data_IF_948959469876
#
_entry.id   IF_948959469876
#
_cell.length_a   1.000
_cell.length_b   1.000
_cell.length_c   1.000
_cell.angle_alpha   90.00
_cell.angle_beta   90.00
_cell.angle_gamma   90.00
#
_symmetry.space_group_name_H-M   'P 1'
#
loop_
_entity.id
_entity.type
_entity.pdbx_description
1 polymer ?
#
# COMPACT_ATOMS: atom_id res chain seq x y z
N UNK A 1 33.23 6.63 12.90
CA UNK A 1 33.01 7.93 12.40
C UNK A 1 33.37 8.01 10.75
N UNK A 2 32.20 8.26 9.50
CA UNK A 2 32.36 8.02 8.48
C UNK A 2 32.64 9.41 8.23
N UNK A 3 33.52 9.77 6.52
CA UNK A 3 33.84 11.12 6.43
C UNK A 3 32.51 12.34 6.73
N UNK A 4 31.80 11.59 6.21
CA UNK A 4 29.91 12.71 6.05
C UNK A 4 29.80 12.70 7.39
N UNK A 5 29.75 11.62 8.24
CA UNK A 5 29.37 12.32 9.72
C UNK A 5 30.56 13.31 10.52
N UNK A 6 31.74 12.94 10.51
CA UNK A 6 32.45 14.39 10.36
C UNK A 6 32.59 15.44 9.96
N UNK A 7 32.09 15.66 8.67
CA UNK A 7 31.54 16.80 8.02
C UNK A 7 30.22 17.47 8.58
N UNK A 8 29.21 16.76 8.73
CA UNK A 8 28.06 16.92 9.65
C UNK A 8 28.43 17.92 11.20
N UNK A 9 29.08 17.36 11.81
CA UNK A 9 29.08 17.64 13.20
C UNK A 9 30.01 18.66 13.05
N UNK A 10 31.12 18.89 12.13
CA UNK A 10 31.59 20.22 11.83
C UNK A 10 30.51 21.27 11.28
N UNK A 11 29.99 20.95 10.36
CA UNK A 11 28.98 22.40 9.99
C UNK A 11 27.70 22.36 11.15
N UNK A 12 27.44 21.38 12.50
CA UNK A 12 26.41 21.55 13.17
C UNK A 12 27.28 22.69 14.38
N UNK A 13 28.51 22.31 14.70
CA UNK A 13 29.24 23.20 15.97
C UNK A 13 29.64 24.11 15.50
N UNK A 14 29.46 24.98 14.21
CA UNK A 14 29.34 26.04 13.20
C UNK A 14 28.22 26.80 13.40
N UNK A 15 27.13 25.88 13.28
CA UNK A 15 26.07 27.12 13.27
C UNK A 15 25.68 28.04 14.33
N UNK A 16 24.83 28.87 14.00
CA UNK A 16 24.30 29.04 15.94
C UNK A 16 23.46 28.49 16.56
N UNK A 17 22.76 28.84 17.63
CA UNK A 17 22.02 27.97 18.91
C UNK A 17 20.73 27.53 17.37
N UNK A 18 20.30 28.67 17.42
CA UNK A 18 18.62 28.72 16.27
C UNK A 18 19.03 28.25 14.88
N UNK A 19 20.11 27.79 14.48
CA UNK A 19 19.84 27.11 13.45
C UNK A 19 20.56 25.47 13.42
N UNK A 20 21.23 25.55 14.98
CA UNK A 20 21.44 23.86 15.27
C UNK A 20 20.31 23.40 15.32
N UNK A 21 18.93 24.25 15.80
CA UNK A 21 18.02 23.68 16.52
C UNK A 21 17.17 23.30 14.86
N UNK A 22 16.78 24.21 13.69
CA UNK A 22 16.55 23.96 12.77
C UNK A 22 16.89 23.01 11.96
N UNK A 23 18.41 22.48 12.20
CA UNK A 23 19.05 21.41 11.43
C UNK A 23 18.69 20.17 11.93
N UNK A 24 18.76 20.15 13.21
CA UNK A 24 17.85 18.81 14.00
C UNK A 24 16.43 18.72 14.08
N UNK A 25 15.33 19.85 13.48
CA UNK A 25 14.38 19.33 13.02
C UNK A 25 14.35 19.36 11.53
N UNK A 26 15.10 19.31 10.77
CA UNK A 26 15.15 18.99 9.46
C UNK A 26 15.43 17.49 9.56
N UNK A 27 16.30 16.41 10.06
CA UNK A 27 16.91 15.52 10.54
C UNK A 27 15.42 14.75 10.99
N UNK A 28 14.95 15.33 12.02
CA UNK A 28 13.76 14.49 12.29
C UNK A 28 12.70 14.65 11.17
N UNK A 29 12.70 15.50 10.76
CA UNK A 29 11.45 15.82 9.46
C UNK A 29 11.95 14.33 8.53
N UNK A 30 13.19 14.59 7.86
CA UNK A 30 13.29 13.64 7.23
C UNK A 30 13.32 12.18 7.61
N UNK A 31 13.40 11.97 9.01
CA UNK A 31 13.78 10.65 9.58
C UNK A 31 11.91 10.32 9.58
N UNK A 32 10.82 11.32 10.04
CA UNK A 32 9.53 10.89 9.66
C UNK A 32 8.91 10.95 8.08
N UNK A 33 9.97 11.44 7.69
CA UNK A 33 9.02 11.60 5.53
C UNK A 33 10.38 9.78 5.32
N UNK A 34 10.66 9.31 6.06
CA UNK A 34 10.94 7.91 6.16
C UNK A 34 9.85 6.94 6.92
N UNK A 35 8.48 6.95 6.10
CA UNK A 35 7.30 6.03 6.31
C UNK A 35 8.72 5.37 5.65
N UNK A 36 8.00 3.85 6.41
CA UNK A 36 9.00 2.65 6.12
C UNK A 36 8.74 2.70 4.51
N UNK A 37 10.28 2.43 3.90
CA UNK A 37 10.29 2.41 2.58
C UNK A 37 9.39 0.87 1.82
N UNK A 38 8.28 1.50 1.23
CA UNK A 38 7.28 0.60 1.24
C UNK A 38 7.91 -0.37 0.22
N UNK A 39 8.08 -1.72 0.32
CA UNK A 39 8.99 -2.47 -0.41
C UNK A 39 8.58 -2.50 -1.58
N UNK A 40 9.62 -2.03 -2.51
CA UNK A 40 8.89 -1.94 -4.13
C UNK A 40 7.93 -2.83 -4.52
N UNK A 41 6.73 -2.08 -4.33
CA UNK A 41 5.10 -2.71 -4.64
C UNK A 41 5.29 -2.90 -6.30
N UNK A 42 5.06 -3.88 -6.54
CA UNK A 42 5.18 -4.48 -7.64
C UNK A 42 4.19 -3.82 -8.96
N UNK A 43 4.50 -2.95 -9.48
CA UNK A 43 3.75 -2.09 -10.36
C UNK A 43 2.45 -2.46 -11.14
N UNK A 44 2.99 -4.06 -11.29
CA UNK A 44 1.79 -4.84 -11.93
C UNK A 44 1.14 -6.20 -11.23
N UNK A 45 0.26 -6.74 -11.74
CA UNK A 45 -0.76 -7.48 -10.75
C UNK A 45 0.22 -9.32 -10.70
N UNK A 46 0.50 -9.63 -9.58
CA UNK A 46 1.09 -10.40 -9.58
C UNK A 46 0.47 -11.86 -10.19
N UNK A 47 1.08 -13.02 -10.66
CA UNK A 47 0.36 -13.88 -11.28
C UNK A 47 0.08 -15.13 -10.57
N UNK A 48 -0.78 -14.65 -9.58
CA UNK A 48 -1.52 -15.80 -8.50
C UNK A 48 -2.69 -16.44 -9.06
N UNK A 49 -2.71 -17.83 -9.52
CA UNK A 49 -3.59 -18.30 -9.63
C UNK A 49 -4.87 -18.35 -8.77
N UNK A 50 -6.25 -18.54 -9.89
CA UNK A 50 -7.06 -19.31 -8.83
C UNK A 50 -6.88 -20.39 -8.06
N UNK A 51 -7.56 -20.77 -7.13
CA UNK A 51 -7.21 -22.50 -6.45
C UNK A 51 -8.72 -22.89 -6.74
N UNK A 52 -9.18 -23.98 -7.42
CA UNK A 52 -9.98 -24.80 -7.84
C UNK A 52 -11.54 -24.94 -6.49
N UNK A 53 -11.19 -24.79 -5.48
CA UNK A 53 -11.99 -24.28 -4.33
C UNK A 53 -11.51 -23.45 -3.45
N UNK A 54 -12.23 -21.84 -3.21
CA UNK A 54 -12.19 -21.11 -2.61
C UNK A 54 -13.02 -20.83 -2.31
N UNK A 55 -13.16 -19.95 -1.30
CA UNK A 55 -13.75 -19.06 -0.10
C UNK A 55 -13.60 -17.66 -0.83
N UNK A 56 -15.18 -16.78 -0.56
CA UNK A 56 -14.72 -15.40 -0.61
C UNK A 56 -13.61 -14.40 0.36
N UNK A 57 -13.39 -15.24 1.55
CA UNK A 57 -12.41 -14.39 2.54
C UNK A 57 -11.06 -15.01 1.73
N UNK A 58 -10.84 -16.22 1.18
CA UNK A 58 -9.40 -16.28 0.94
C UNK A 58 -9.26 -15.61 -0.49
N UNK A 59 -10.61 -15.81 -1.51
CA UNK A 59 -10.65 -14.64 -2.64
C UNK A 59 -9.94 -13.29 -2.52
N UNK A 60 -10.37 -13.02 -1.27
CA UNK A 60 -10.00 -11.26 -0.65
C UNK A 60 -8.57 -11.61 -0.37
N UNK A 61 -8.22 -12.22 0.00
CA UNK A 61 -6.58 -12.56 0.87
C UNK A 61 -5.67 -12.34 -0.78
N UNK A 62 -6.13 -13.76 -1.53
CA UNK A 62 -5.29 -13.59 -2.84
C UNK A 62 -5.64 -12.71 -3.45
N UNK A 63 -6.29 -11.89 -4.11
CA UNK A 63 -6.28 -10.35 -4.88
C UNK A 63 -6.36 -9.34 -3.98
N UNK A 64 -5.64 -9.75 -3.13
CA UNK A 64 -4.93 -7.91 -2.39
C UNK A 64 -3.37 -8.51 -2.39
N UNK A 65 -3.13 -9.47 -2.43
CA UNK A 65 -1.55 -10.12 -2.88
C UNK A 65 -1.57 -9.93 -4.38
N UNK A 66 -2.30 -10.19 -5.06
CA UNK A 66 -2.38 -10.30 -6.76
C UNK A 66 -1.84 -8.33 -6.90
N UNK A 67 -2.89 -7.71 -5.99
CA UNK A 67 -2.80 -6.25 -6.47
C UNK A 67 -2.38 -5.80 -5.23
N UNK A 68 -0.98 -5.73 -5.25
CA UNK A 68 -0.52 -5.05 -3.76
C UNK A 68 0.00 -3.40 -3.72
N UNK A 69 -0.19 -2.93 -4.83
CA UNK A 69 -0.40 -1.73 -5.65
C UNK A 69 -1.71 -0.83 -5.12
N UNK A 70 -2.88 -1.48 -5.28
CA UNK A 70 -3.94 -0.92 -4.86
C UNK A 70 -4.04 -0.40 -3.36
N UNK A 71 -4.79 0.74 -3.14
CA UNK A 71 -5.20 1.41 -2.13
C UNK A 71 -6.21 -0.07 -1.04
N UNK A 72 -5.64 -0.84 -0.63
CA UNK A 72 -5.99 -1.26 1.09
C UNK A 72 -7.94 -0.82 1.39
N UNK A 73 -7.32 0.54 1.79
CA UNK A 73 -8.27 1.14 2.62
C UNK A 73 -9.97 1.37 1.71
N UNK A 74 -9.44 1.98 0.30
CA UNK A 74 -10.11 1.92 -0.52
C UNK A 74 -11.20 0.78 -0.76
N UNK A 75 -10.24 -0.35 -1.27
CA UNK A 75 -10.91 -1.73 -1.98
C UNK A 75 -12.10 -2.38 -0.73
N UNK A 76 -11.58 -1.74 0.79
CA UNK A 76 -12.12 -2.29 1.57
C UNK A 76 -13.41 -1.96 1.74
N UNK A 77 -13.62 -0.56 1.66
CA UNK A 77 -15.14 -0.44 1.73
C UNK A 77 -16.03 -1.34 0.45
N UNK A 78 -15.91 -0.96 -0.60
CA UNK A 78 -16.09 -1.42 -1.63
C UNK A 78 -16.40 -3.26 -1.16
N UNK A 79 -15.97 -4.15 -1.11
CA UNK A 79 -15.33 -5.27 -0.84
C UNK A 79 -16.61 -5.59 0.47
N UNK A 80 -16.56 -5.10 1.61
CA UNK A 80 -17.68 -5.15 2.67
C UNK A 80 -19.09 -4.93 1.92
N UNK A 81 -19.28 -4.31 1.03
CA UNK A 81 -20.91 -4.14 0.02
C UNK A 81 -21.14 -5.47 -0.33
N UNK A 82 -20.21 -6.21 -1.02
CA UNK A 82 -20.50 -7.18 -1.80
C UNK A 82 -20.52 -8.56 -0.79
N UNK A 83 -19.61 -8.42 0.11
CA UNK A 83 -20.11 -9.13 1.43
C UNK A 83 -21.12 -9.28 2.09
N UNK A 84 -21.94 -7.70 2.22
CA UNK A 84 -23.24 -7.50 2.59
C UNK A 84 -24.38 -8.62 1.55
N UNK A 85 -23.96 -8.17 0.50
CA UNK A 85 -25.21 -8.93 -0.77
C UNK A 85 -24.84 -10.26 -0.72
N UNK A 86 -23.50 -11.09 -0.67
CA UNK A 86 -23.50 -12.57 -0.29
C UNK A 86 -24.27 -13.23 0.33
N UNK A 87 -24.14 -12.17 1.57
CA UNK A 87 -25.32 -12.90 2.74
C UNK A 87 -26.99 -12.67 3.09
N UNK A 88 -26.95 -11.21 1.93
CA UNK A 88 -28.44 -10.89 2.16
C UNK A 88 -29.22 -11.94 1.20
N UNK A 89 -28.02 -12.03 -0.69
CA UNK A 89 -29.17 -12.37 -1.19
C UNK A 89 -28.59 -14.30 -1.47
N UNK A 90 -27.85 -14.74 -0.58
CA UNK A 90 -27.55 -16.28 -0.73
C UNK A 90 -26.58 -16.61 -2.19
N UNK A 91 -25.96 -15.56 -2.96
CA UNK A 91 -25.36 -15.62 -4.17
C UNK A 91 -23.74 -16.63 -3.66
N UNK A 92 -23.98 -17.64 -4.93
CA UNK A 92 -23.54 -17.97 -4.55
C UNK A 92 -21.13 -17.62 -4.79
N UNK A 93 -21.06 -18.42 -3.63
CA UNK A 93 -19.25 -17.77 -3.41
C UNK A 93 -18.37 -17.76 -4.78
N UNK A 94 -18.50 -18.62 -6.13
CA UNK A 94 -18.17 -18.75 -7.01
C UNK A 94 -18.70 -16.91 -7.63
N UNK A 95 -19.89 -16.35 -7.79
CA UNK A 95 -20.33 -15.45 -8.34
C UNK A 95 -19.55 -14.12 -7.87
N UNK A 96 -19.71 -14.43 -6.36
CA UNK A 96 -19.16 -13.24 -5.79
C UNK A 96 -17.71 -13.26 -5.71
N UNK A 97 -16.55 -14.04 -6.53
CA UNK A 97 -15.51 -14.54 -6.39
C UNK A 97 -15.21 -13.42 -7.70
N UNK A 98 -16.21 -13.99 -8.70
CA UNK A 98 -15.98 -13.07 -10.15
C UNK A 98 -16.05 -11.51 -10.15
N UNK A 99 -17.23 -10.93 -9.51
CA UNK A 99 -17.04 -9.55 -8.63
C UNK A 99 -15.96 -9.01 -7.88
N UNK A 100 -15.93 -9.91 -7.31
CA UNK A 100 -14.45 -9.16 -6.47
C UNK A 100 -13.27 -9.28 -7.81
N UNK A 101 -13.15 -10.06 -8.79
CA UNK A 101 -11.80 -10.44 -10.07
C UNK A 101 -12.08 -8.83 -10.56
N UNK A 102 -13.67 -8.56 -10.78
CA UNK A 102 -13.62 -7.53 -11.47
C UNK A 102 -13.63 -6.33 -10.91
N UNK A 103 -13.93 -6.03 -9.75
CA UNK A 103 -13.71 -5.06 -8.76
C UNK A 103 -12.05 -4.77 -8.98
N UNK A 104 -11.16 -5.45 -8.48
CA UNK A 104 -10.01 -5.15 -8.03
C UNK A 104 -9.19 -5.14 -9.70
N UNK A 105 -9.65 -5.50 -10.97
CA UNK A 105 -9.23 -5.40 -12.16
C UNK A 105 -9.68 -3.52 -12.97
N UNK A 106 -10.34 -3.35 -12.28
CA UNK A 106 -11.32 -1.84 -12.42
C UNK A 106 -10.50 -0.64 -11.87
N UNK A 107 -10.48 -1.45 -10.67
CA UNK A 107 -9.02 -0.46 -9.68
C UNK A 107 -7.85 -0.15 -10.28
N UNK A 108 -7.58 -1.37 -11.12
CA UNK A 108 -6.27 -1.54 -11.76
C UNK A 108 -6.34 -0.98 -12.54
N UNK A 109 -7.27 -0.83 -13.40
CA UNK A 109 -6.93 0.20 -14.87
C UNK A 109 -7.50 1.45 -14.78
N UNK A 110 -8.51 2.00 -13.37
CA UNK A 110 -8.42 3.32 -13.06
C UNK A 110 -6.66 4.15 -12.88
N UNK A 111 -6.30 3.18 -11.71
CA UNK A 111 -5.03 3.00 -11.32
C UNK A 111 -3.88 3.59 -13.11
N UNK A 112 -4.02 2.57 -13.33
CA UNK A 112 -3.25 3.15 -14.95
C UNK A 112 -3.28 3.90 -15.67
N UNK A 113 -4.82 4.44 -16.22
CA UNK A 113 -5.19 5.56 -16.24
C UNK A 113 -5.31 6.66 -15.98
N UNK A 114 -4.23 6.99 -14.41
CA UNK A 114 -4.51 8.27 -13.80
C UNK A 114 -2.80 8.38 -13.79
N UNK A 115 -2.11 7.50 -13.86
CA UNK A 115 -0.75 7.78 -14.24
C UNK A 115 0.19 8.14 -15.29
#
# INVERSE_FOLDING_TARGET
MTADERRLLRLYRALSPGRQEGLLDYAEFLLARVQPEMPDVPSEPLAIPRPARESVVKAIKRLRETYPMLDRAKILHETSGLMMQHLVHGKSAPEVINELEALFLRHFEALQSAG
#
